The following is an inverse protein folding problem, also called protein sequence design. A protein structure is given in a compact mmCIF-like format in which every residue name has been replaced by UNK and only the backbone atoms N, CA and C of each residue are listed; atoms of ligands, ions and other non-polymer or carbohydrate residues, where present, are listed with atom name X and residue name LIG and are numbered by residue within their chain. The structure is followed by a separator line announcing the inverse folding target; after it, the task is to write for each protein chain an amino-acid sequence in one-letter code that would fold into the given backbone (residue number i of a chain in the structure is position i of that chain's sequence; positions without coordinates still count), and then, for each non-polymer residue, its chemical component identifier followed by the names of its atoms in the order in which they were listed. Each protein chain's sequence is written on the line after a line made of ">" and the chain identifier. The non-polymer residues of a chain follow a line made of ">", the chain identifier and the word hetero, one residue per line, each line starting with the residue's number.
data_IF_779315639192
#
_entry.id   IF_779315639192
#
_cell.length_a   1.000
_cell.length_b   1.000
_cell.length_c   1.000
_cell.angle_alpha   90.00
_cell.angle_beta   90.00
_cell.angle_gamma   90.00
#
_symmetry.space_group_name_H-M   'P 1'
#
loop_
_entity.id
_entity.type
_entity.pdbx_description
1 polymer ?
#
# COMPACT_ATOMS: atom_id res chain seq x y z
N UNK A 1 -12.55 9.63 -0.73
CA UNK A 1 -11.86 8.98 -1.84
C UNK A 1 -10.84 7.76 -1.56
N UNK A 2 -10.03 7.31 -2.54
CA UNK A 2 -9.57 6.07 -2.13
C UNK A 2 -7.80 6.70 -2.02
N UNK A 3 -7.15 6.20 -1.53
CA UNK A 3 -5.34 6.61 -1.26
C UNK A 3 -4.65 5.26 -1.76
N UNK A 4 -3.98 5.37 -2.66
CA UNK A 4 -3.48 3.78 -2.87
C UNK A 4 -2.18 4.10 -2.53
N UNK A 5 -1.56 3.40 -1.42
CA UNK A 5 -0.25 3.65 -1.01
C UNK A 5 0.61 2.11 -1.39
N UNK A 6 1.85 2.60 -1.86
CA UNK A 6 2.79 2.27 -2.43
C UNK A 6 3.94 2.18 -2.10
N UNK A 7 4.95 1.43 -2.40
CA UNK A 7 6.23 2.09 -1.91
C UNK A 7 7.81 0.47 -2.48
N UNK A 8 8.64 0.89 -2.65
CA UNK A 8 9.02 -0.37 -3.00
C UNK A 8 9.76 -1.45 -1.62
N UNK A 9 10.22 -2.96 -2.12
CA UNK A 9 10.65 -3.47 -0.94
C UNK A 9 11.70 -2.61 -0.21
N UNK A 10 11.79 -2.82 1.07
CA UNK A 10 12.82 -1.96 1.90
C UNK A 10 12.43 -0.95 2.07
N UNK A 11 11.06 -0.11 1.75
CA UNK A 11 10.73 1.18 2.07
C UNK A 11 10.13 1.25 3.26
N UNK A 12 9.96 -0.09 4.01
CA UNK A 12 9.03 0.12 5.50
C UNK A 12 7.84 0.69 5.08
N UNK A 13 6.96 0.57 3.97
CA UNK A 13 5.50 0.57 4.08
C UNK A 13 4.38 -0.14 4.97
N UNK A 14 5.07 -0.97 5.50
CA UNK A 14 3.75 -1.93 5.81
C UNK A 14 4.11 -1.29 7.42
N UNK A 15 5.16 -0.55 7.97
CA UNK A 15 5.87 -0.26 9.39
C UNK A 15 4.74 1.25 9.53
N UNK A 16 5.20 1.91 8.05
CA UNK A 16 4.15 3.24 8.42
C UNK A 16 2.64 2.95 8.07
N UNK A 17 2.72 1.68 7.29
CA UNK A 17 0.81 2.03 7.16
C UNK A 17 0.26 1.44 8.65
N UNK A 18 1.04 0.33 9.22
CA UNK A 18 0.82 0.25 10.76
C UNK A 18 0.67 1.86 11.74
N UNK A 19 1.53 2.32 11.53
CA UNK A 19 1.56 3.19 12.12
C UNK A 19 0.46 4.65 12.07
N UNK A 20 0.17 4.63 10.85
CA UNK A 20 -0.79 5.56 10.80
C UNK A 20 -1.99 4.83 10.63
N UNK A 21 -2.32 3.37 10.89
CA UNK A 21 -3.28 3.17 11.42
C UNK A 21 -3.79 3.48 12.91
N UNK A 22 -2.94 3.25 13.62
CA UNK A 22 -2.53 3.46 14.77
C UNK A 22 -2.90 4.82 14.96
N UNK A 23 -1.99 5.98 14.22
CA UNK A 23 -2.09 7.45 14.55
C UNK A 23 -3.54 7.84 14.43
N UNK A 24 -4.26 7.39 13.68
CA UNK A 24 -5.76 7.84 12.74
C UNK A 24 -6.65 6.57 13.42
N UNK A 25 -6.44 5.75 14.23
CA UNK A 25 -7.49 5.26 14.73
C UNK A 25 -8.97 5.83 15.46
N UNK A 26 -8.97 6.64 16.21
CA UNK A 26 -10.11 7.56 16.48
C UNK A 26 -10.64 8.65 15.69
N UNK A 27 -10.19 8.51 14.27
CA UNK A 27 -10.77 9.79 13.14
C UNK A 27 -11.74 8.56 12.19
N UNK A 28 -13.08 8.72 12.57
CA UNK A 28 -14.05 7.87 11.61
C UNK A 28 -14.26 8.47 10.27
N UNK A 29 -13.39 9.24 9.77
CA UNK A 29 -12.59 9.66 8.30
C UNK A 29 -12.09 8.69 7.88
N UNK A 30 -10.95 8.00 8.70
CA UNK A 30 -10.36 7.22 7.49
C UNK A 30 -10.45 5.52 7.72
N UNK A 31 -10.84 4.92 6.61
CA UNK A 31 -10.69 3.44 6.84
C UNK A 31 -9.23 2.78 6.29
N UNK A 32 -8.95 1.76 6.95
CA UNK A 32 -7.88 1.25 5.61
C UNK A 32 -8.54 -0.22 5.58
N UNK A 33 -8.41 -0.28 4.68
CA UNK A 33 -8.86 -1.26 3.28
C UNK A 33 -7.99 -2.74 3.50
N UNK A 34 -8.63 -3.61 4.06
CA UNK A 34 -7.92 -4.93 4.07
C UNK A 34 -7.98 -5.91 2.98
N UNK A 35 -7.26 -6.06 2.36
CA UNK A 35 -6.92 -6.93 1.15
C UNK A 35 -7.20 -8.09 0.79
N UNK A 36 -7.73 -8.88 0.01
CA UNK A 36 -7.48 -10.21 -0.45
C UNK A 36 -6.38 -10.77 -1.00
N UNK A 37 -6.19 -11.81 -0.49
CA UNK A 37 -4.69 -12.44 -1.03
C UNK A 37 -5.08 -14.05 -1.13
N UNK A 38 -4.05 -14.45 -2.71
CA UNK A 38 -3.99 -16.32 -2.61
C UNK A 38 -2.98 -16.34 -1.71
N UNK A 39 -2.77 -16.02 -0.21
CA UNK A 39 -2.06 -16.61 0.32
C UNK A 39 -2.49 -17.08 1.60
N UNK A 40 -2.06 -17.84 2.66
CA UNK A 40 -2.59 -18.69 3.46
C UNK A 40 -1.93 -17.31 5.08
N UNK A 41 -3.49 -17.67 5.86
CA UNK A 41 -2.86 -16.31 6.81
C UNK A 41 -1.66 -15.97 7.49
N UNK A 42 -1.77 -17.44 7.73
CA UNK A 42 -0.01 -17.88 8.88
C UNK A 42 1.07 -17.91 8.47
N UNK A 43 1.47 -17.28 7.12
CA UNK A 43 2.35 -17.02 5.95
C UNK A 43 3.05 -15.46 6.35
N UNK A 44 2.65 -14.97 7.43
CA UNK A 44 3.11 -14.22 7.62
C UNK A 44 2.85 -12.77 6.92
N UNK A 45 2.81 -11.45 7.20
CA UNK A 45 3.21 -10.15 6.76
C UNK A 45 2.02 -9.37 7.15
N UNK A 46 1.07 -8.50 6.48
CA UNK A 46 0.01 -8.03 6.70
C UNK A 46 -0.99 -8.33 7.21
N UNK A 47 -1.38 -7.98 7.76
CA UNK A 47 -3.50 -8.36 7.92
C UNK A 47 -4.00 -8.17 6.96
N UNK A 48 -5.10 -9.69 6.20
CA UNK A 48 -5.30 -9.84 4.97
C UNK A 48 -6.84 -10.73 4.47
N UNK A 49 -7.41 -10.77 4.25
CA UNK A 49 -8.01 -11.73 3.83
C UNK A 49 -7.89 -12.85 3.36
N UNK A 50 -7.18 -13.71 3.80
CA UNK A 50 -6.92 -15.19 2.81
C UNK A 50 -7.77 -15.76 2.41
N UNK A 51 -7.61 -16.06 1.09
CA UNK A 51 -8.34 -16.76 0.09
C UNK A 51 -7.76 -18.19 -0.92
N UNK A 52 -8.56 -19.35 -1.25
CA UNK A 52 -8.05 -19.84 -1.82
C UNK A 52 -7.92 -19.45 -3.45
N UNK A 53 -7.74 -20.23 -4.45
CA UNK A 53 -7.74 -19.64 -5.51
C UNK A 53 -8.71 -19.69 -6.53
N UNK A 54 -9.84 -20.73 -6.12
CA UNK A 54 -11.26 -21.22 -6.02
C UNK A 54 -11.80 -20.11 -5.16
N UNK A 55 -11.57 -19.28 -4.44
CA UNK A 55 -12.49 -18.44 -3.42
C UNK A 55 -12.35 -17.19 -4.34
N UNK A 56 -11.49 -16.70 -4.46
CA UNK A 56 -10.57 -15.44 -4.81
C UNK A 56 -11.39 -15.47 -6.51
N UNK A 57 -11.66 -16.64 -7.02
CA UNK A 57 -12.20 -16.30 -8.53
C UNK A 57 -13.62 -16.28 -8.46
N UNK A 58 -14.31 -16.48 -6.87
CA UNK A 58 -15.64 -16.63 -7.27
C UNK A 58 -16.49 -15.08 -6.56
N UNK A 59 -15.17 -13.73 -5.94
CA UNK A 59 -15.44 -12.47 -5.57
C UNK A 59 -15.52 -11.81 -7.00
N UNK A 60 -16.49 -10.37 -6.27
CA UNK A 60 -15.86 -9.68 -7.42
C UNK A 60 -15.18 -8.00 -6.32
N UNK A 61 -14.20 -7.69 -7.06
CA UNK A 61 -13.61 -6.75 -6.25
C UNK A 61 -13.45 -5.54 -6.99
N UNK A 62 -13.01 -4.85 -6.06
CA UNK A 62 -13.00 -2.86 -6.71
C UNK A 62 -12.14 -2.46 -7.20
N UNK A 63 -11.01 -3.56 -7.24
CA UNK A 63 -9.53 -3.60 -7.70
C UNK A 63 -8.84 -5.02 -7.18
N UNK A 64 -8.27 -5.63 -8.56
CA UNK A 64 -7.43 -6.64 -8.53
C UNK A 64 -6.17 -7.20 -9.38
N UNK A 65 -5.31 -7.62 -8.64
CA UNK A 65 -4.14 -7.36 -10.05
C UNK A 65 -3.30 -9.00 -9.30
N UNK A 66 -2.57 -9.52 -10.19
CA UNK A 66 -1.53 -10.83 -9.79
C UNK A 66 0.19 -10.14 -9.74
N UNK A 67 0.73 -10.34 -8.93
CA UNK A 67 1.93 -10.02 -8.31
C UNK A 67 3.04 -11.63 -8.06
N UNK A 68 3.76 -11.80 -8.06
CA UNK A 68 4.49 -12.74 -7.25
C UNK A 68 4.02 -14.22 -7.15
N UNK A 69 2.91 -14.48 -8.56
CA UNK A 69 2.22 -15.51 -8.37
C UNK A 69 1.74 -15.93 -7.32
N UNK A 70 1.16 -14.67 -6.36
CA UNK A 70 -0.60 -14.04 -6.19
C UNK A 70 -1.20 -13.56 -6.84
N UNK A 71 -2.36 -13.63 -6.39
CA UNK A 71 -3.92 -12.46 -6.47
C UNK A 71 -3.90 -11.97 -5.45
N UNK A 72 -4.02 -10.50 -5.84
CA UNK A 72 -4.58 -9.51 -4.44
C UNK A 72 -5.48 -8.93 -5.23
N UNK A 73 -6.69 -9.03 -3.99
CA UNK A 73 -8.07 -8.14 -4.74
C UNK A 73 -8.05 -6.78 -3.14
N UNK A 74 -9.15 -5.47 -3.69
CA UNK A 74 -9.39 -4.97 -2.66
C UNK A 74 -10.91 -5.39 -2.82
N UNK A 75 -11.78 -5.74 -1.08
CA UNK A 75 -13.02 -5.75 -1.43
C UNK A 75 -14.01 -4.69 -2.16
N UNK A 76 -15.14 -4.93 -2.39
CA UNK A 76 -16.16 -3.93 -3.08
C UNK A 76 -16.69 -3.01 -2.07
N UNK A 77 -16.40 -3.60 -0.51
CA UNK A 77 -17.02 -2.94 0.80
C UNK A 77 -16.18 -1.24 0.61
N UNK A 78 -14.88 -1.06 -0.20
CA UNK A 78 -14.06 0.14 -0.11
C UNK A 78 -15.39 1.01 -0.44
N UNK A 79 -16.24 0.62 -1.64
CA UNK A 79 -17.32 1.60 -2.16
C UNK A 79 -17.94 2.27 -1.57
N UNK A 80 -18.64 1.49 -0.33
CA UNK A 80 -19.82 1.99 0.34
C UNK A 80 -18.77 3.47 1.75
N UNK A 81 -17.87 3.28 1.96
CA UNK A 81 -16.98 4.28 2.68
C UNK A 81 -16.51 5.72 2.27
N UNK A 82 -16.36 4.90 0.92
CA UNK A 82 -16.53 5.70 -0.28
C UNK A 82 -17.22 6.81 -1.06
N UNK A 83 -18.57 6.18 -0.60
CA UNK A 83 -19.53 6.67 -0.67
C UNK A 83 -20.52 7.59 0.31
N UNK A 84 -19.52 7.38 1.30
CA UNK A 84 -20.01 8.15 2.67
C UNK A 84 -18.75 9.08 2.90
N UNK A 85 -18.06 9.38 1.57
CA UNK A 85 -17.27 10.50 1.82
C UNK A 85 -15.54 10.43 2.35
N UNK A 86 -15.41 8.97 2.88
CA UNK A 86 -14.58 8.34 3.81
C UNK A 86 -13.45 8.58 3.07
N UNK A 87 -11.78 8.64 3.77
CA UNK A 87 -10.77 8.73 3.22
C UNK A 87 -10.44 7.16 3.15
N UNK A 88 -10.29 6.48 2.11
CA UNK A 88 -9.44 4.84 2.23
C UNK A 88 -8.22 4.48 1.82
N UNK A 89 -7.69 4.15 2.95
CA UNK A 89 -5.92 3.49 2.70
C UNK A 89 -5.81 2.82 2.20
N UNK A 90 -5.34 1.84 0.88
CA UNK A 90 -5.61 0.70 0.37
C UNK A 90 -3.97 0.63 -0.12
N UNK A 91 -3.35 -0.54 0.53
CA UNK A 91 -1.77 -1.39 0.18
C UNK A 91 -1.88 -1.80 -1.23
N UNK A 92 -1.91 -1.02 -2.44
CA UNK A 92 -1.78 -1.34 -3.85
C UNK A 92 -0.35 -1.46 -4.42
N UNK A 93 -0.56 -2.21 -5.73
CA UNK A 93 0.62 -2.60 -6.64
C UNK A 93 0.81 -1.18 -8.00
N UNK A 94 1.53 -1.09 -7.94
CA UNK A 94 1.60 0.13 -9.39
C UNK A 94 0.85 0.03 -10.25
N UNK A 95 0.79 -1.36 -10.76
CA UNK A 95 0.09 -2.03 -11.60
C UNK A 95 -1.65 -1.63 -12.06
N UNK A 96 -1.78 -1.00 -11.02
CA UNK A 96 -3.57 -0.88 -10.91
C UNK A 96 -3.85 0.48 -10.48
N UNK A 97 -2.73 1.48 -10.38
CA UNK A 97 -2.82 2.80 -10.02
C UNK A 97 -3.86 3.62 -11.16
N UNK A 98 -3.41 3.53 -12.60
CA UNK A 98 -4.60 3.63 -13.32
C UNK A 98 -5.75 3.27 -13.28
N UNK A 99 -6.45 1.76 -13.24
CA UNK A 99 -7.49 1.99 -13.07
C UNK A 99 -8.37 2.33 -11.53
N UNK A 100 -7.40 2.32 -10.67
CA UNK A 100 -7.68 2.89 -9.25
C UNK A 100 -8.21 4.44 -9.55
N UNK A 101 -7.28 5.48 -10.35
CA UNK A 101 -7.87 6.81 -10.73
C UNK A 101 -8.76 7.22 -11.71
N UNK A 102 -8.89 6.04 -12.61
CA UNK A 102 -10.18 5.99 -13.51
C UNK A 102 -11.58 5.88 -12.86
N UNK A 103 -11.41 4.83 -11.34
CA UNK A 103 -12.41 4.37 -11.21
C UNK A 103 -13.01 5.43 -9.42
N UNK A 104 -12.07 5.73 -9.23
CA UNK A 104 -12.53 7.03 -7.84
C UNK A 104 -11.57 8.22 -7.94
N UNK A 105 -12.07 9.02 -7.45
CA UNK A 105 -11.47 10.37 -6.67
C UNK A 105 -10.09 9.53 -6.16
N UNK A 106 -8.87 9.79 -6.64
CA UNK A 106 -7.69 9.28 -6.14
C UNK A 106 -6.47 10.18 -6.16
N UNK A 107 -5.45 9.32 -4.95
CA UNK A 107 -4.22 10.11 -4.87
C UNK A 107 -3.16 8.98 -4.49
N UNK A 108 -2.01 9.10 -5.01
CA UNK A 108 -0.53 7.54 -4.15
C UNK A 108 -0.32 8.48 -2.98
N UNK A 109 -0.18 7.78 -2.06
CA UNK A 109 1.14 7.90 -1.07
C UNK A 109 2.13 7.00 -1.55
N UNK A 110 3.29 7.46 -1.62
CA UNK A 110 3.91 6.72 -1.96
C UNK A 110 5.35 6.94 -0.82
N UNK A 111 5.57 5.40 -0.39
CA UNK A 111 6.79 5.59 0.83
C UNK A 111 7.86 5.01 0.41
N UNK A 112 8.77 6.03 0.30
CA UNK A 112 10.39 5.65 -0.08
C UNK A 112 11.03 5.76 0.78
N UNK A 113 12.70 5.15 0.68
CA UNK A 113 13.64 5.46 1.41
C UNK A 113 14.99 5.54 0.45
N UNK A 114 16.15 6.14 0.79
CA UNK A 114 17.47 5.87 0.20
C UNK A 114 17.97 4.73 -0.50
N UNK A 115 18.05 4.47 -1.66
CA UNK A 115 18.60 3.25 -2.32
C UNK A 115 19.46 2.18 -1.14
N UNK A 116 20.57 3.27 -0.90
CA UNK A 116 21.45 2.60 0.36
C UNK A 116 20.46 1.93 1.67
N UNK A 117 19.73 2.61 2.31
CA UNK A 117 18.87 1.95 3.02
C UNK A 117 17.97 1.10 3.06
N UNK A 118 17.06 0.87 1.95
CA UNK A 118 16.64 -0.04 1.46
C UNK A 118 17.51 -1.64 1.25
N UNK A 119 18.61 -1.01 0.80
CA UNK A 119 19.79 -2.40 0.53
C UNK A 119 20.36 -2.82 1.89
N UNK A 120 20.15 -2.06 2.80
CA UNK A 120 20.57 -2.53 4.59
C UNK A 120 19.63 -3.18 4.86
N UNK A 121 17.92 -2.94 4.71
CA UNK A 121 16.82 -3.51 5.30
C UNK A 121 16.29 -4.93 4.55
N UNK A 122 16.87 -4.73 3.35
CA UNK A 122 16.55 -5.73 2.79
C UNK A 122 17.45 -6.82 2.94
N UNK A 123 19.26 -7.10 3.16
CA UNK A 123 20.17 -7.44 3.65
C UNK A 123 20.11 -8.14 5.06
N UNK A 124 19.74 -7.06 5.94
CA UNK A 124 19.51 -7.75 7.00
C UNK A 124 18.04 -8.75 7.87
N UNK A 125 17.37 -8.80 6.49
CA UNK A 125 16.45 -10.21 6.83
C UNK A 125 17.15 -11.53 6.43
N UNK A 126 18.05 -11.68 5.94
CA UNK A 126 19.21 -12.30 6.22
C UNK A 126 18.14 -13.54 4.60
N UNK A 127 17.77 -13.24 3.76
CA UNK A 127 16.90 -14.33 2.97
C UNK A 127 17.24 -14.07 1.52
N UNK A 128 18.13 -13.16 1.22
CA UNK A 128 18.64 -13.01 -0.22
C UNK A 128 20.54 -12.71 -0.50
N UNK A 129 20.42 -13.35 -1.65
CA UNK A 129 21.64 -12.73 -2.18
C UNK A 129 22.11 -11.13 -2.25
N UNK A 130 23.40 -10.84 -2.29
CA UNK A 130 23.85 -9.35 -2.73
C UNK A 130 23.05 -8.99 -3.96
N UNK A 131 23.14 -10.11 -5.24
CA UNK A 131 22.95 -10.18 -6.43
C UNK A 131 21.14 -9.85 -6.48
N UNK A 132 20.35 -10.25 -5.93
CA UNK A 132 18.80 -10.38 -5.76
C UNK A 132 18.83 -9.17 -4.90
N UNK A 133 19.36 -8.68 -4.35
CA UNK A 133 19.11 -7.34 -3.87
C UNK A 133 19.27 -6.67 -4.67
N UNK A 134 20.39 -6.31 -5.29
CA UNK A 134 20.58 -5.20 -6.35
C UNK A 134 19.30 -5.29 -7.59
N UNK A 135 18.87 -6.54 -7.90
CA UNK A 135 17.88 -6.81 -8.75
C UNK A 135 16.54 -6.24 -8.23
N UNK A 136 16.68 -6.28 -7.41
CA UNK A 136 14.90 -5.41 -6.66
C UNK A 136 14.97 -4.10 -6.42
N UNK A 137 16.43 -3.41 -6.31
CA UNK A 137 16.48 -1.95 -6.29
C UNK A 137 16.20 -1.44 -7.46
N UNK A 138 17.04 -2.43 -9.34
CA UNK A 138 17.15 -1.71 -9.90
C UNK A 138 15.96 -1.65 -10.84
N UNK A 139 14.74 -2.75 -10.50
CA UNK A 139 13.57 -2.96 -10.93
C UNK A 139 12.17 -2.03 -10.71
N UNK A 140 12.75 -0.76 -9.96
CA UNK A 140 11.41 0.26 -9.67
C UNK A 140 10.58 0.85 -11.14
N UNK A 141 10.01 0.21 -11.55
CA UNK A 141 8.86 0.89 -12.39
C UNK A 141 8.63 2.10 -11.88
N UNK A 142 8.91 3.69 -12.89
CA UNK A 142 8.06 4.59 -12.29
C UNK A 142 6.79 4.70 -12.28
N UNK A 143 6.64 5.12 -11.11
CA UNK A 143 4.68 5.87 -11.32
C UNK A 143 3.89 6.36 -12.25
N UNK A 144 2.72 6.33 -13.11
CA UNK A 144 2.17 6.18 -14.24
C UNK A 144 2.14 7.97 -13.81
N UNK A 145 2.20 8.71 -14.74
CA UNK A 145 2.23 10.07 -14.59
C UNK A 145 0.62 10.96 -14.49
N UNK A 146 0.73 12.19 -14.18
CA UNK A 146 -0.92 12.84 -14.20
C UNK A 146 -1.39 12.26 -12.30
N UNK A 147 -1.16 11.20 -12.20
CA UNK A 147 -1.51 11.07 -10.60
C UNK A 147 -0.98 11.61 -9.59
N UNK A 148 -2.17 12.38 -9.13
CA UNK A 148 -1.55 13.33 -7.39
C UNK A 148 -0.61 12.09 -6.81
N UNK A 149 0.67 12.36 -6.26
CA UNK A 149 1.40 11.60 -5.53
C UNK A 149 1.93 12.41 -4.48
N UNK A 150 1.39 12.01 -3.29
CA UNK A 150 2.47 12.29 -2.10
C UNK A 150 3.66 11.39 -2.11
N UNK A 151 5.24 11.65 -1.85
CA UNK A 151 6.15 11.10 -1.63
C UNK A 151 6.74 10.90 -0.07
N UNK A 152 6.78 9.98 0.88
CA UNK A 152 7.06 10.16 2.10
C UNK A 152 8.30 9.07 1.90
N UNK A 153 9.31 9.91 2.40
CA UNK A 153 10.72 9.53 2.72
C UNK A 153 10.81 9.00 4.31
N UNK A 154 10.69 7.47 4.15
CA UNK A 154 11.59 6.47 5.69
C UNK A 154 12.69 6.13 5.73
N UNK A 155 13.71 7.52 6.07
CA UNK A 155 14.99 7.28 6.01
C UNK A 155 15.35 7.42 7.42
N UNK A 156 14.98 8.01 8.12
CA UNK A 156 14.97 8.48 9.64
C UNK A 156 14.16 7.53 10.48
N UNK A 157 12.85 7.60 11.30
CA UNK A 157 12.31 6.57 11.68
C UNK A 157 11.13 6.82 11.15
N UNK A 158 10.44 5.47 11.70
CA UNK A 158 8.98 5.11 10.77
C UNK A 158 7.97 6.68 11.33
N UNK A 159 7.92 6.53 12.70
CA UNK A 159 7.17 7.60 13.29
C UNK A 159 7.48 8.89 12.82
N UNK A 160 8.19 9.79 12.43
CA UNK A 160 8.84 10.76 11.51
C UNK A 160 7.87 10.60 9.86
N UNK A 161 8.02 9.37 9.27
CA UNK A 161 7.46 9.51 8.19
C UNK A 161 5.88 8.81 8.28
N UNK A 162 5.82 8.66 9.43
CA UNK A 162 4.09 8.25 10.08
C UNK A 162 3.52 9.66 9.94
N UNK A 163 4.13 10.68 10.57
CA UNK A 163 4.03 11.96 10.97
C UNK A 163 3.91 12.66 9.96
N UNK A 164 4.41 12.86 8.93
CA UNK A 164 4.23 13.56 7.49
C UNK A 164 3.20 13.18 6.79
N UNK A 165 2.68 11.52 6.70
CA UNK A 165 1.84 11.25 6.19
C UNK A 165 0.42 11.44 6.70
N UNK A 166 0.57 11.55 8.30
CA UNK A 166 -0.88 11.85 8.63
C UNK A 166 -0.96 12.89 8.85
N UNK A 167 -0.28 14.49 8.34
CA UNK A 167 -0.31 15.48 8.33
C UNK A 167 -0.62 16.37 7.25
N UNK A 168 -0.53 15.02 6.19
CA UNK A 168 -1.03 15.50 4.47
C UNK A 168 -2.33 14.69 4.78
N UNK A 169 -2.41 13.10 5.06
CA UNK A 169 -3.96 12.85 4.90
C UNK A 169 -5.03 13.91 5.79
N UNK A 170 -4.61 14.76 7.20
CA UNK A 170 -5.31 15.88 7.55
C UNK A 170 -5.85 16.74 6.59
N UNK A 171 -5.07 16.95 6.34
CA UNK A 171 -4.89 18.32 5.24
C UNK A 171 -5.82 18.59 4.08
N UNK A 172 -6.12 16.85 3.82
CA UNK A 172 -7.19 16.67 2.13
C UNK A 172 -8.54 17.31 2.66
N UNK A 173 -8.85 17.63 2.11
CA UNK A 173 -10.39 18.40 1.89
C UNK A 173 -11.50 17.31 2.48
N UNK A 174 -12.32 18.23 3.32
CA UNK A 174 -13.39 17.14 3.56
C UNK A 174 -14.33 17.26 2.36
N UNK A 175 -14.89 16.06 2.18
CA UNK A 175 -15.84 15.61 1.16
C UNK A 175 -17.07 16.46 1.71
#
# INVERSE_FOLDING_TARGET
>A
MLIGVVGPSGAGKDTVMAGLRAALAEDPRFVFARRAITRPADAGGEDHLALTEAEFARQDFALQWSAHGLRYGIPRSIEHDLARGRVVLANLSRTVLEEAAARYPFAVLHITASAALRAARLAARGREEPADIAARLSREAPLPPGLRVLTVMNDTTPEAAVAVARNYLASLPRA
#
